data_IF_769166617590
#
_entry.id   IF_769166617590
#
_cell.length_a   1.000
_cell.length_b   1.000
_cell.length_c   1.000
_cell.angle_alpha   90.00
_cell.angle_beta   90.00
_cell.angle_gamma   90.00
#
_symmetry.space_group_name_H-M   'P 1'
#
loop_
_entity.id
_entity.type
_entity.pdbx_description
1 polymer ?
#
# COMPACT_ATOMS: atom_id res chain seq x y z
N UNK A 1 -5.31 -20.45 14.70
CA UNK A 1 -4.78 -19.69 13.44
C UNK A 1 -4.10 -18.05 14.28
N UNK A 2 -3.40 -17.63 13.58
CA UNK A 2 -2.93 -16.43 14.15
C UNK A 2 -3.63 -15.40 13.79
N UNK A 3 -3.54 -14.19 14.75
CA UNK A 3 -4.14 -13.27 14.72
C UNK A 3 -4.65 -12.70 13.96
N UNK A 4 -5.69 -12.67 12.92
CA UNK A 4 -5.85 -11.88 11.64
C UNK A 4 -5.95 -10.67 11.51
N UNK A 5 -5.78 -9.50 12.79
CA UNK A 5 -5.49 -8.57 12.58
C UNK A 5 -4.86 -7.82 12.00
N UNK A 6 -4.23 -8.03 10.58
CA UNK A 6 -3.01 -7.62 9.65
C UNK A 6 -3.47 -7.86 8.36
N UNK A 7 -2.20 -7.35 7.86
CA UNK A 7 -2.23 -7.58 6.47
C UNK A 7 -1.38 -8.87 6.15
N UNK A 8 -2.27 -9.83 5.12
CA UNK A 8 -1.30 -10.88 4.71
C UNK A 8 -1.39 -11.25 3.21
N UNK A 9 -0.61 -11.95 2.42
CA UNK A 9 -0.21 -12.21 1.49
C UNK A 9 0.07 -10.76 0.70
N UNK A 10 0.91 -10.06 1.52
CA UNK A 10 1.26 -8.97 0.98
C UNK A 10 2.51 -9.09 -0.19
N UNK A 11 2.23 -8.47 -1.66
CA UNK A 11 2.84 -8.29 -2.44
C UNK A 11 3.31 -6.77 -2.41
N UNK A 12 4.11 -6.23 -3.23
CA UNK A 12 4.65 -4.90 -3.56
C UNK A 12 5.47 -4.87 -4.94
N UNK A 13 4.86 -3.82 -5.56
CA UNK A 13 5.25 -3.13 -7.19
C UNK A 13 5.85 -1.78 -6.82
N UNK A 14 7.53 -1.43 -7.51
CA UNK A 14 7.85 -0.26 -7.64
C UNK A 14 6.37 0.44 -8.77
N UNK A 15 6.29 1.50 -8.99
CA UNK A 15 5.11 2.27 -10.09
C UNK A 15 6.51 3.19 -10.53
N UNK A 16 6.57 3.40 -11.62
CA UNK A 16 7.11 4.50 -12.09
C UNK A 16 6.48 4.97 -13.57
N UNK A 17 5.56 5.19 -13.52
CA UNK A 17 4.48 6.09 -14.42
C UNK A 17 3.84 5.04 -15.06
N UNK A 18 4.10 4.03 -15.89
CA UNK A 18 3.07 3.50 -16.86
C UNK A 18 4.29 2.18 -16.76
N UNK A 19 5.79 1.74 -16.26
CA UNK A 19 6.32 0.95 -15.73
C UNK A 19 6.07 0.53 -14.46
N UNK A 20 5.68 -0.86 -14.08
CA UNK A 20 5.45 -1.43 -12.85
C UNK A 20 6.14 -2.76 -12.61
N UNK A 21 7.14 -3.21 -11.79
CA UNK A 21 8.29 -3.90 -11.61
C UNK A 21 7.95 -4.79 -10.18
N UNK A 22 7.85 -6.04 -9.72
CA UNK A 22 7.49 -6.44 -8.82
C UNK A 22 8.42 -6.78 -7.99
N UNK A 23 8.39 -6.29 -6.57
CA UNK A 23 9.81 -6.36 -5.76
C UNK A 23 9.62 -7.17 -4.48
N UNK A 24 8.01 -7.90 -4.68
CA UNK A 24 7.65 -8.86 -3.54
C UNK A 24 8.84 -9.79 -3.06
N UNK A 25 9.46 -10.49 -3.40
CA UNK A 25 10.79 -11.54 -3.55
C UNK A 25 11.84 -10.87 -3.21
N UNK A 26 12.54 -9.62 -3.51
CA UNK A 26 13.77 -9.10 -3.42
C UNK A 26 13.43 -8.13 -1.84
N UNK A 27 12.32 -8.08 -1.45
CA UNK A 27 12.14 -7.16 -0.01
C UNK A 27 12.04 -8.08 1.11
N UNK A 28 12.50 -7.81 2.09
CA UNK A 28 12.16 -8.23 3.26
C UNK A 28 10.75 -7.99 3.78
N UNK A 29 10.05 -9.34 3.93
CA UNK A 29 8.62 -9.15 3.91
C UNK A 29 8.56 -9.41 5.28
N UNK A 30 8.75 -9.72 6.14
CA UNK A 30 8.72 -9.22 7.69
C UNK A 30 8.71 -7.61 7.75
N UNK A 31 9.68 -7.10 7.38
CA UNK A 31 9.92 -5.53 7.58
C UNK A 31 8.88 -5.09 6.83
N UNK A 32 8.40 -5.55 5.58
CA UNK A 32 7.24 -4.49 4.87
C UNK A 32 5.87 -4.95 5.36
N UNK A 33 5.64 -6.01 6.08
CA UNK A 33 4.17 -5.98 7.18
C UNK A 33 4.71 -5.39 8.03
N UNK A 34 5.89 -5.27 8.91
CA UNK A 34 5.52 -3.89 9.91
C UNK A 34 5.33 -2.70 9.87
N UNK A 35 5.68 -2.01 8.55
CA UNK A 35 5.45 -0.94 7.93
C UNK A 35 3.42 -0.73 7.63
N UNK A 36 3.33 -1.73 7.11
CA UNK A 36 1.97 -1.71 6.66
C UNK A 36 1.40 -1.87 7.94
N UNK A 37 1.18 -2.45 9.24
CA UNK A 37 0.51 -2.19 10.18
C UNK A 37 0.96 -1.10 11.51
N UNK A 38 1.53 -0.30 10.48
CA UNK A 38 1.50 1.36 11.34
C UNK A 38 0.45 2.14 10.22
N UNK A 39 0.23 1.72 9.17
CA UNK A 39 -0.69 2.64 8.44
C UNK A 39 -2.15 2.84 9.47
N UNK A 40 -2.26 4.53 8.66
CA UNK A 40 -3.31 4.86 9.45
C UNK A 40 -4.20 5.42 8.35
N UNK A 41 -5.31 5.00 7.80
CA UNK A 41 -6.57 5.51 7.04
C UNK A 41 -7.40 6.37 7.93
N UNK A 42 -8.08 7.13 7.07
CA UNK A 42 -9.26 8.12 7.53
C UNK A 42 -10.11 8.07 6.47
N UNK A 43 -11.13 7.36 7.09
CA UNK A 43 -12.65 7.75 5.48
C UNK A 43 -12.79 9.43 4.75
N UNK A 44 -12.42 9.12 3.62
CA UNK A 44 -12.59 10.26 2.62
C UNK A 44 -14.04 10.24 2.55
N UNK A 45 -15.16 11.07 2.52
CA UNK A 45 -16.59 11.37 2.08
C UNK A 45 -16.36 10.95 0.88
N UNK A 46 -16.16 11.00 -0.52
CA UNK A 46 -16.45 11.17 -1.56
C UNK A 46 -15.24 10.53 -2.37
N UNK A 47 -15.49 8.85 -3.31
CA UNK A 47 -14.63 8.49 -4.59
C UNK A 47 -14.98 9.36 -5.63
N UNK A 48 -13.71 10.08 -5.35
CA UNK A 48 -13.94 10.79 -7.02
C UNK A 48 -12.01 11.56 -6.74
N UNK A 49 -11.30 10.48 -7.78
CA UNK A 49 -11.18 11.24 -8.87
C UNK A 49 -10.48 10.47 -9.44
N UNK A 50 -9.91 10.78 -11.03
CA UNK A 50 -8.73 9.56 -11.70
C UNK A 50 -7.37 9.99 -10.71
N UNK A 51 -7.00 9.60 -10.64
CA UNK A 51 -5.72 9.45 -9.55
C UNK A 51 -5.01 8.93 -10.79
N UNK A 52 -3.95 9.97 -11.35
CA UNK A 52 -2.73 9.69 -11.91
C UNK A 52 -1.47 8.16 -10.90
N UNK A 53 -1.37 7.43 -11.65
CA UNK A 53 -0.44 6.54 -11.33
C UNK A 53 1.26 6.88 -11.56
N UNK A 54 1.28 8.03 -11.97
CA UNK A 54 2.25 8.61 -11.94
C UNK A 54 2.91 9.47 -10.76
N UNK A 55 1.81 9.93 -9.40
CA UNK A 55 1.92 10.06 -8.55
C UNK A 55 1.88 8.89 -7.41
N UNK A 56 2.00 7.70 -7.80
CA UNK A 56 2.20 6.23 -7.30
C UNK A 56 3.55 5.97 -7.30
N UNK A 57 4.23 5.82 -6.46
CA UNK A 57 5.61 4.99 -6.08
C UNK A 57 5.82 3.73 -6.14
N UNK A 58 4.86 2.99 -4.88
CA UNK A 58 4.66 2.37 -4.86
C UNK A 58 3.07 1.31 -4.86
N UNK A 59 3.10 0.52 -5.16
CA UNK A 59 1.59 -0.35 -5.13
C UNK A 59 1.79 -1.41 -4.22
N UNK A 60 1.25 -2.14 -3.05
CA UNK A 60 0.80 -3.01 -2.15
C UNK A 60 -0.65 -3.21 -2.23
N UNK A 61 -0.79 -4.59 -2.98
CA UNK A 61 -1.72 -5.73 -3.00
C UNK A 61 -1.50 -6.38 -1.57
N UNK A 62 -2.37 -6.36 -0.66
CA UNK A 62 -2.31 -7.54 0.77
C UNK A 62 -4.10 -7.87 1.17
N UNK A 63 -4.08 -8.76 1.68
CA UNK A 63 -5.61 -9.04 1.93
C UNK A 63 -5.33 -8.25 3.70
N UNK A 64 -6.75 -7.76 4.40
CA UNK A 64 -7.03 -7.34 5.45
C UNK A 64 -8.52 -7.90 5.37
N UNK A 65 -8.78 -8.50 6.69
CA UNK A 65 -9.70 -8.89 7.07
C UNK A 65 -10.61 -9.86 5.98
N UNK A 66 -10.01 -10.91 5.24
CA UNK A 66 -10.29 -11.25 4.29
C UNK A 66 -10.88 -10.81 2.58
N UNK A 67 -10.13 -9.86 2.68
CA UNK A 67 -10.47 -8.74 1.71
C UNK A 67 -9.35 -8.29 0.90
N UNK A 68 -9.13 -8.40 -0.30
CA UNK A 68 -8.32 -7.77 -1.28
C UNK A 68 -8.26 -6.17 -0.87
N UNK A 69 -7.19 -5.72 -0.86
CA UNK A 69 -6.92 -4.27 -0.10
C UNK A 69 -5.50 -4.05 -0.95
N UNK A 70 -5.56 -2.61 -1.29
CA UNK A 70 -4.69 -2.38 -2.56
C UNK A 70 -4.30 -0.65 -1.78
N UNK A 71 -2.80 -0.64 -1.36
CA UNK A 71 -2.64 0.60 -1.22
C UNK A 71 -1.28 1.35 -2.36
N UNK A 72 -1.93 2.63 -2.41
CA UNK A 72 -1.18 3.49 -3.38
C UNK A 72 -0.65 4.54 -2.39
N UNK A 73 1.04 4.40 -2.69
CA UNK A 73 1.70 5.18 -2.00
C UNK A 73 2.86 6.06 -2.70
N UNK A 74 2.89 7.20 -2.18
CA UNK A 74 3.81 8.42 -3.41
C UNK A 74 3.76 9.41 -2.97
N UNK A 75 3.10 10.25 -4.06
CA UNK A 75 2.85 11.75 -3.71
C UNK A 75 1.23 11.40 -3.08
N UNK A 76 0.63 10.37 -4.04
CA UNK A 76 -0.37 10.02 -3.73
C UNK A 76 -0.75 8.85 -2.59
N UNK A 77 -1.60 9.00 -1.70
CA UNK A 77 -1.70 8.12 -0.71
C UNK A 77 -2.71 7.72 0.15
N UNK A 78 -3.14 6.39 -0.43
CA UNK A 78 -4.58 6.12 -0.89
C UNK A 78 -4.25 4.64 -0.16
N UNK A 79 -5.45 3.66 0.23
CA UNK A 79 -6.13 2.67 0.57
C UNK A 79 -7.15 2.26 -0.05
N UNK A 80 -7.87 1.32 -0.71
CA UNK A 80 -9.06 1.01 -1.57
C UNK A 80 -8.92 -0.31 -1.60
N UNK A 81 -10.04 -0.90 -1.35
CA UNK A 81 -10.91 -2.61 -2.02
C UNK A 81 -11.31 -2.48 -3.00
N UNK A 82 -11.46 -3.68 -3.35
CA UNK A 82 -12.79 -4.31 -4.57
C UNK A 82 -14.21 -4.23 -4.24
N UNK A 83 -14.73 -3.44 -3.14
CA UNK A 83 -15.96 -3.16 -3.00
C UNK A 83 -16.13 -1.28 -2.73
N UNK A 84 -15.09 -1.01 -3.19
CA UNK A 84 -15.66 0.69 -3.55
C UNK A 84 -15.28 1.27 -1.96
N UNK A 85 -14.59 1.05 -1.15
CA UNK A 85 -14.36 1.62 -0.06
C UNK A 85 -12.66 2.01 -0.27
N UNK A 86 -12.58 4.10 -0.44
CA UNK A 86 -11.42 4.51 -0.26
C UNK A 86 -11.33 5.24 0.83
N UNK A 87 -10.00 5.39 0.71
CA UNK A 87 -9.66 6.18 2.33
C UNK A 87 -8.06 6.59 2.20
N UNK A 88 -8.21 7.41 2.32
CA UNK A 88 -6.81 8.32 2.26
C UNK A 88 -5.63 7.85 3.75
N UNK A 89 -4.68 7.53 3.02
CA UNK A 89 -3.24 7.41 4.29
C UNK A 89 -2.75 8.82 5.12
N UNK A 90 -3.13 9.13 6.04
CA UNK A 90 -2.32 10.04 7.06
C UNK A 90 -1.29 10.07 6.88
N UNK A 91 -0.73 9.03 7.37
CA UNK A 91 1.16 8.70 7.78
C UNK A 91 1.56 8.26 6.35
N UNK A 92 1.05 8.49 5.02
CA UNK A 92 1.48 8.34 3.76
C UNK A 92 3.01 8.63 3.39
N UNK A 93 3.36 9.46 3.45
CA UNK A 93 5.14 9.58 3.87
C UNK A 93 5.82 8.99 4.38
N UNK A 94 5.06 8.97 5.70
CA UNK A 94 5.95 7.88 6.62
C UNK A 94 6.05 6.72 6.38
N UNK A 95 5.40 6.00 5.80
CA UNK A 95 5.22 4.64 5.26
C UNK A 95 6.02 4.71 3.76
N UNK A 96 6.35 5.84 3.17
CA UNK A 96 6.84 5.84 2.06
C UNK A 96 8.11 5.62 2.12
N UNK A 97 8.78 6.68 3.18
CA UNK A 97 10.27 6.58 3.67
C UNK A 97 10.39 5.18 3.92
N UNK A 98 9.82 4.57 4.76
CA UNK A 98 10.27 2.88 4.95
C UNK A 98 9.89 2.07 3.93
N UNK A 99 9.11 1.74 2.54
CA UNK A 99 9.20 1.41 1.63
C UNK A 99 10.53 1.66 0.95
N UNK A 100 10.43 3.06 0.91
CA UNK A 100 11.93 3.09 0.00
C UNK A 100 13.11 2.34 1.09
N UNK A 101 13.76 2.47 2.21
CA UNK A 101 14.34 1.53 3.15
C UNK A 101 14.46 0.13 2.66
N UNK A 102 12.79 -0.46 2.71
CA UNK A 102 13.04 -1.60 2.40
C UNK A 102 13.07 -1.96 0.67
N UNK A 103 12.90 -1.41 -0.15
CA UNK A 103 13.03 -1.69 -1.39
C UNK A 103 14.24 -1.12 -2.09
N UNK A 104 15.17 -0.13 -1.57
CA UNK A 104 16.15 0.30 -2.06
C UNK A 104 17.66 -0.50 -1.61
N UNK A 105 17.66 -1.36 -0.88
CA UNK A 105 18.70 -2.16 0.33
C UNK A 105 19.40 -3.41 -1.00
#
# INVERSE_FOLDING_TARGET
>A
MPDMNGFWNVRIWRVNGADMTELTEQVNQTALREALTQVQAKRVPRSQHSFSMDKVSYEIIAVYNDTPTFLDIGELNFVYNGSGWVHDLKNGSEILTQLDEICNN
#
